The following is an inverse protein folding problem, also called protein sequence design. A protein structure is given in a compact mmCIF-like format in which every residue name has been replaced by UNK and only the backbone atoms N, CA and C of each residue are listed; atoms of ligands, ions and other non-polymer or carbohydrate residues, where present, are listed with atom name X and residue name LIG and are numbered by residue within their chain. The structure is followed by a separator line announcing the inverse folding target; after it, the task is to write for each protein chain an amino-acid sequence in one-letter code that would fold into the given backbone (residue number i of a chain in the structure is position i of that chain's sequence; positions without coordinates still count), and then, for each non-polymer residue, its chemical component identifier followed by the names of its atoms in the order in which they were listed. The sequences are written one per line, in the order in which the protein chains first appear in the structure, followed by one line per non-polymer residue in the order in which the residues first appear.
data_IF_389785801733
#
_entry.id   IF_389785801733
#
_cell.length_a   1.000
_cell.length_b   1.000
_cell.length_c   1.000
_cell.angle_alpha   90.00
_cell.angle_beta   90.00
_cell.angle_gamma   90.00
#
_symmetry.space_group_name_H-M   'P 1'
#
loop_
_entity.id
_entity.type
_entity.pdbx_description
1 polymer ?
#
# COMPACT_ATOMS: atom_id res chain seq x y z
N UNK A 1 -11.08 -26.33 24.47
CA UNK A 1 -11.70 -25.11 23.41
C UNK A 1 -11.59 -24.84 22.54
N UNK A 2 -10.35 -25.79 21.39
CA UNK A 2 -11.10 -25.73 20.40
C UNK A 2 -11.50 -26.65 19.66
N UNK A 3 -12.05 -27.74 20.39
CA UNK A 3 -12.46 -29.15 19.44
C UNK A 3 -13.44 -28.18 19.05
N UNK A 4 -14.20 -27.58 19.13
CA UNK A 4 -15.79 -26.89 18.83
C UNK A 4 -15.16 -26.34 17.95
N UNK A 5 -14.46 -25.24 17.70
CA UNK A 5 -13.78 -24.73 16.32
C UNK A 5 -13.30 -25.68 15.11
N UNK A 6 -12.27 -26.55 15.77
CA UNK A 6 -12.27 -27.52 14.46
C UNK A 6 -13.54 -28.44 14.13
N UNK A 7 -14.13 -28.94 14.59
CA UNK A 7 -15.17 -29.44 14.08
C UNK A 7 -16.03 -28.43 13.26
N UNK A 8 -16.36 -26.69 13.29
CA UNK A 8 -17.20 -26.15 12.91
C UNK A 8 -16.60 -26.02 11.17
N UNK A 9 -15.08 -26.72 11.39
CA UNK A 9 -14.42 -26.45 10.07
C UNK A 9 -13.31 -25.09 10.35
N UNK A 10 -13.57 -24.27 10.87
CA UNK A 10 -12.59 -23.52 11.01
C UNK A 10 -10.86 -23.58 11.09
N UNK A 11 -10.09 -22.88 10.19
CA UNK A 11 -8.81 -23.40 10.27
C UNK A 11 -7.72 -22.45 11.52
N UNK A 12 -8.48 -21.21 12.35
CA UNK A 12 -8.39 -20.61 13.30
C UNK A 12 -9.17 -19.16 14.16
N UNK A 13 -8.71 -19.33 15.01
CA UNK A 13 -9.33 -18.36 15.89
C UNK A 13 -8.77 -16.98 16.66
N UNK A 14 -9.26 -15.66 16.62
CA UNK A 14 -8.81 -14.81 16.70
C UNK A 14 -9.47 -14.92 18.51
N UNK A 15 -7.70 -14.21 19.10
CA UNK A 15 -7.95 -13.55 20.41
C UNK A 15 -8.25 -11.93 20.63
N UNK A 16 -9.25 -11.11 20.57
CA UNK A 16 -9.42 -10.25 20.28
C UNK A 16 -9.23 -9.25 22.07
N UNK A 17 -8.84 -10.29 22.91
CA UNK A 17 -8.43 -9.50 24.37
C UNK A 17 -7.50 -10.84 24.45
N UNK A 18 -6.28 -10.17 25.05
CA UNK A 18 -5.33 -11.05 25.90
C UNK A 18 -5.54 -11.87 27.02
N UNK A 19 -4.50 -12.70 27.40
CA UNK A 19 -4.42 -13.31 28.84
C UNK A 19 -3.04 -13.13 29.47
N UNK A 20 -2.44 -13.86 29.83
CA UNK A 20 -1.32 -14.03 30.63
C UNK A 20 -0.05 -13.99 29.31
N UNK A 21 0.01 -14.44 28.37
CA UNK A 21 0.77 -14.71 27.27
C UNK A 21 1.31 -16.33 26.98
N UNK A 22 1.03 -17.05 28.68
CA UNK A 22 1.56 -18.30 28.82
C UNK A 22 0.11 -19.29 27.84
N UNK A 23 -0.86 -18.69 28.07
CA UNK A 23 -2.10 -19.74 27.95
C UNK A 23 -2.18 -19.55 26.03
N UNK A 24 -1.69 -18.70 25.35
CA UNK A 24 -1.55 -18.10 23.59
C UNK A 24 -0.84 -18.99 23.22
N UNK A 25 0.40 -19.17 24.01
CA UNK A 25 1.77 -20.16 23.70
C UNK A 25 1.31 -21.01 23.74
N UNK A 26 0.31 -21.91 24.78
CA UNK A 26 -0.25 -22.99 25.22
C UNK A 26 -0.46 -23.76 23.55
N UNK A 27 -1.72 -22.68 23.60
CA UNK A 27 -2.73 -22.76 22.37
C UNK A 27 -2.36 -22.84 21.25
N UNK A 28 -1.27 -22.30 20.61
CA UNK A 28 -0.77 -22.69 19.41
C UNK A 28 -0.34 -23.95 18.96
N UNK A 29 0.25 -24.66 20.40
CA UNK A 29 0.35 -26.17 20.43
C UNK A 29 -1.24 -27.42 20.35
N UNK A 30 -2.09 -26.78 20.42
CA UNK A 30 -3.23 -27.67 20.23
C UNK A 30 -3.15 -28.60 19.41
N UNK A 31 -3.62 -29.99 19.41
CA UNK A 31 -3.61 -31.00 18.70
C UNK A 31 -4.53 -30.76 17.21
N UNK A 32 -5.26 -30.15 16.88
CA UNK A 32 -5.77 -29.31 15.65
C UNK A 32 -4.99 -28.67 14.83
N UNK A 33 -4.00 -28.17 15.10
CA UNK A 33 -3.18 -27.11 14.32
C UNK A 33 -4.20 -26.19 14.22
N UNK A 34 -5.46 -25.86 14.91
CA UNK A 34 -5.83 -24.37 14.11
C UNK A 34 -4.61 -22.95 15.16
N UNK A 35 -5.28 -21.84 14.16
CA UNK A 35 -4.43 -20.84 14.22
C UNK A 35 -4.70 -20.36 15.46
N UNK A 36 -4.11 -19.41 15.63
CA UNK A 36 -4.09 -18.34 17.16
C UNK A 36 -3.79 -17.15 16.49
N UNK A 37 -4.90 -16.41 16.63
CA UNK A 37 -4.47 -15.15 15.93
C UNK A 37 -4.75 -13.49 16.78
N UNK A 38 -3.84 -13.46 17.29
CA UNK A 38 -3.47 -12.39 18.28
C UNK A 38 -3.89 -10.61 17.81
N UNK A 39 -4.54 -9.88 18.78
CA UNK A 39 -4.61 -8.59 18.20
C UNK A 39 -2.99 -7.58 18.24
N UNK A 40 -3.13 -7.24 16.94
CA UNK A 40 -2.11 -6.48 16.93
C UNK A 40 -1.57 -5.09 17.18
N UNK A 41 -3.20 -3.96 17.28
CA UNK A 41 -3.03 -2.91 17.22
C UNK A 41 -3.02 -2.15 18.68
N UNK A 42 -2.46 -2.83 19.75
CA UNK A 42 -2.57 -2.60 21.38
C UNK A 42 -1.64 -1.76 21.41
N UNK A 43 -0.65 -2.04 20.24
CA UNK A 43 1.03 -1.10 20.98
C UNK A 43 1.55 -1.53 22.26
N UNK A 44 1.35 -2.86 23.34
CA UNK A 44 2.12 -3.34 23.90
C UNK A 44 3.15 -4.20 24.38
N UNK A 45 3.80 -4.40 25.00
CA UNK A 45 4.52 -6.09 25.12
C UNK A 45 3.86 -7.15 24.85
N UNK A 46 2.71 -7.08 24.30
CA UNK A 46 2.06 -8.38 24.34
C UNK A 46 2.22 -9.66 23.62
N UNK A 47 2.99 -9.32 22.17
CA UNK A 47 3.41 -10.43 21.51
C UNK A 47 5.34 -11.03 22.12
N UNK A 48 5.75 -10.24 22.48
CA UNK A 48 7.03 -10.79 23.36
C UNK A 48 7.05 -10.92 24.82
N UNK A 49 5.62 -10.92 25.45
CA UNK A 49 5.55 -11.82 26.39
C UNK A 49 4.84 -13.50 26.25
N UNK A 50 4.58 -13.64 25.01
CA UNK A 50 3.86 -14.65 24.41
C UNK A 50 5.24 -15.65 24.33
N UNK A 51 6.00 -14.86 23.18
CA UNK A 51 7.24 -15.37 22.64
C UNK A 51 8.26 -15.90 24.12
N UNK A 52 7.95 -15.30 25.03
CA UNK A 52 8.44 -15.59 26.57
C UNK A 52 8.58 -17.28 26.82
N UNK A 53 7.52 -17.53 26.43
CA UNK A 53 6.33 -18.94 26.87
C UNK A 53 6.94 -19.69 25.73
N UNK A 54 7.99 -19.72 24.67
CA UNK A 54 8.04 -20.10 23.19
C UNK A 54 6.99 -21.30 22.46
N UNK A 55 5.99 -20.31 22.08
CA UNK A 55 4.92 -20.40 21.33
C UNK A 55 5.21 -21.25 19.80
N UNK A 56 4.33 -22.37 19.49
CA UNK A 56 4.55 -22.49 18.34
C UNK A 56 4.87 -21.65 17.47
N UNK A 57 5.47 -20.53 16.73
CA UNK A 57 5.28 -19.58 15.80
C UNK A 57 4.92 -19.73 14.33
N UNK A 58 4.43 -21.24 14.05
CA UNK A 58 4.01 -21.59 12.85
C UNK A 58 2.65 -21.46 13.02
N UNK A 59 1.80 -21.68 14.11
CA UNK A 59 0.34 -21.02 14.26
C UNK A 59 0.26 -20.23 15.16
N UNK A 60 0.98 -19.18 15.04
CA UNK A 60 0.75 -17.35 15.96
C UNK A 60 0.33 -16.67 14.49
N UNK A 61 -0.45 -16.08 14.97
CA UNK A 61 -0.60 -14.85 13.19
C UNK A 61 -0.95 -13.96 14.03
N UNK A 62 -1.19 -12.70 13.48
CA UNK A 62 -1.50 -11.47 13.98
C UNK A 62 -2.39 -10.50 12.93
N UNK A 63 -3.38 -10.02 13.64
CA UNK A 63 -4.08 -8.75 12.72
C UNK A 63 -4.38 -8.01 13.77
N UNK A 64 -4.62 -6.50 13.39
CA UNK A 64 -5.41 -5.60 13.65
C UNK A 64 -6.56 -5.40 13.54
N UNK A 65 -7.22 -4.94 14.86
CA UNK A 65 -8.10 -4.55 14.73
C UNK A 65 -8.88 -3.32 13.53
N UNK A 66 -10.40 -3.59 13.55
CA UNK A 66 -10.68 -1.99 12.23
C UNK A 66 -11.45 -2.01 13.27
N UNK A 67 -11.77 -0.52 13.02
CA UNK A 67 -12.34 0.83 13.94
C UNK A 67 -13.81 1.38 13.27
N UNK A 68 -14.72 1.16 13.67
CA UNK A 68 -16.00 1.24 13.24
C UNK A 68 -16.81 3.06 13.67
N UNK A 69 -15.99 3.34 14.26
CA UNK A 69 -16.45 4.98 14.65
C UNK A 69 -15.58 5.34 14.01
N UNK A 70 -15.96 6.40 13.18
CA UNK A 70 -14.69 8.18 12.34
C UNK A 70 -13.91 8.17 13.24
N UNK A 71 -12.37 8.82 13.29
CA UNK A 71 -11.49 9.21 14.04
C UNK A 71 -11.36 8.50 15.06
N UNK A 72 -11.17 6.99 15.10
CA UNK A 72 -10.46 5.88 16.36
C UNK A 72 -9.86 5.04 15.18
N UNK A 73 -9.94 5.11 13.97
CA UNK A 73 -8.74 4.03 13.05
C UNK A 73 -7.49 4.42 13.54
N UNK A 74 -6.50 3.48 13.44
CA UNK A 74 -5.00 3.40 14.28
C UNK A 74 -4.39 5.08 12.62
N UNK A 75 -3.61 5.72 13.89
CA UNK A 75 -2.74 6.84 12.77
C UNK A 75 -1.40 6.03 12.39
N UNK A 76 -0.55 6.07 11.27
CA UNK A 76 -0.08 5.68 10.63
C UNK A 76 1.15 5.14 11.46
N UNK A 77 2.09 6.49 12.10
CA UNK A 77 2.94 5.87 13.20
C UNK A 77 2.78 4.56 13.88
N UNK A 78 1.83 4.42 14.72
CA UNK A 78 1.06 3.70 15.65
C UNK A 78 0.89 2.41 14.84
N UNK A 79 0.65 2.76 13.75
CA UNK A 79 0.41 1.57 13.20
C UNK A 79 1.43 0.46 12.79
N UNK A 80 2.45 1.46 12.19
CA UNK A 80 3.47 1.19 12.06
C UNK A 80 4.60 0.58 13.38
N UNK A 81 4.35 1.02 14.23
CA UNK A 81 5.45 0.21 16.01
C UNK A 81 4.70 -0.82 15.63
N UNK A 82 3.32 -0.90 16.31
CA UNK A 82 2.61 -2.40 16.04
C UNK A 82 3.03 -3.49 15.21
N UNK A 83 2.59 -3.41 13.82
CA UNK A 83 3.25 -4.30 12.86
C UNK A 83 4.76 -4.83 13.50
N UNK A 84 5.48 -3.71 12.78
CA UNK A 84 7.08 -4.30 13.53
C UNK A 84 7.44 -5.13 14.50
N UNK A 85 6.60 -4.75 15.90
CA UNK A 85 6.88 -5.84 16.50
C UNK A 85 6.74 -7.48 16.33
N UNK A 86 5.68 -7.44 15.47
CA UNK A 86 4.79 -9.03 14.46
C UNK A 86 5.99 -9.42 13.82
N UNK A 87 6.90 -8.10 13.00
CA UNK A 87 7.62 -9.08 11.74
C UNK A 87 9.00 -9.24 12.16
N UNK A 88 8.99 -8.61 13.30
CA UNK A 88 10.50 -9.01 14.60
C UNK A 88 10.48 -10.31 15.08
N UNK A 89 9.28 -10.72 15.23
CA UNK A 89 9.29 -12.18 15.48
C UNK A 89 8.89 -12.87 13.95
N UNK A 90 9.28 -12.24 12.53
CA UNK A 90 8.55 -13.37 11.62
C UNK A 90 7.23 -13.97 11.59
N UNK A 91 5.83 -13.29 12.05
CA UNK A 91 4.72 -13.98 12.29
C UNK A 91 4.00 -12.88 11.36
N UNK A 92 3.17 -13.70 10.15
CA UNK A 92 2.58 -13.44 9.80
C UNK A 92 1.43 -12.21 10.09
N UNK A 93 0.97 -11.12 9.71
CA UNK A 93 0.19 -10.01 10.14
C UNK A 93 -0.82 -9.89 8.72
N UNK A 94 -2.09 -9.43 9.48
CA UNK A 94 -3.27 -8.82 9.16
C UNK A 94 -3.67 -7.26 9.30
N UNK A 95 -4.27 -6.78 8.50
CA UNK A 95 -4.98 -5.22 8.45
C UNK A 95 -6.36 -6.00 7.59
N UNK A 96 -6.85 -4.31 8.39
CA UNK A 96 -8.33 -4.71 7.13
C UNK A 96 -8.46 -3.16 6.49
N UNK A 97 -9.29 -3.55 5.75
CA UNK A 97 -10.04 -2.36 4.20
C UNK A 97 -11.53 -2.24 4.48
N UNK A 98 -11.59 -1.27 3.76
CA UNK A 98 -12.86 -0.63 4.06
C UNK A 98 -13.19 -1.03 2.34
N UNK A 99 -14.60 -1.53 2.06
CA UNK A 99 -15.37 -1.33 1.00
C UNK A 99 -16.38 -0.52 1.19
N UNK A 100 -16.26 0.41 -0.25
CA UNK A 100 -17.36 1.85 0.15
C UNK A 100 -18.66 1.12 -0.35
N UNK A 101 -19.05 -0.14 -1.06
CA UNK A 101 -20.43 -0.37 -1.60
C UNK A 101 -21.13 -1.41 -0.37
N UNK A 102 -20.13 -1.87 0.61
CA UNK A 102 -20.19 -2.64 1.43
C UNK A 102 -21.48 -2.01 2.37
N UNK A 103 -22.30 -2.15 3.02
CA UNK A 103 -23.56 -2.52 4.08
C UNK A 103 -23.80 -2.67 5.36
N UNK A 104 -23.21 -4.27 5.66
CA UNK A 104 -23.19 -4.83 6.49
C UNK A 104 -22.17 -5.43 7.45
N UNK A 105 -21.71 -5.13 8.52
CA UNK A 105 -21.08 -5.15 9.42
C UNK A 105 -21.40 -5.79 10.97
N UNK A 106 -20.44 -5.66 11.96
CA UNK A 106 -20.91 -6.23 13.03
C UNK A 106 -21.86 -5.27 14.09
N UNK A 107 -22.00 -4.26 13.83
CA UNK A 107 -22.80 -3.55 14.58
C UNK A 107 -23.68 -2.56 13.71
N UNK A 108 -24.83 -2.06 14.60
CA UNK A 108 -25.58 -0.70 13.92
C UNK A 108 -25.08 0.69 13.56
N UNK A 109 -23.99 1.25 14.02
CA UNK A 109 -23.17 2.38 13.65
C UNK A 109 -22.12 1.44 13.16
N UNK A 110 -21.65 2.16 11.84
CA UNK A 110 -20.56 1.86 11.03
C UNK A 110 -20.15 3.01 10.13
N UNK A 111 -19.65 3.91 9.89
CA UNK A 111 -18.73 4.88 9.63
C UNK A 111 -17.59 4.06 8.51
N UNK A 112 -17.53 3.13 7.92
CA UNK A 112 -16.76 2.07 7.14
C UNK A 112 -15.68 1.48 8.78
N UNK A 113 -15.17 0.62 7.89
CA UNK A 113 -14.45 -0.57 8.69
C UNK A 113 -12.96 -0.64 7.92
N UNK A 114 -11.76 -0.02 8.40
CA UNK A 114 -10.67 -0.15 8.31
C UNK A 114 -9.30 -0.15 9.35
N UNK A 115 -8.70 -0.38 9.44
CA UNK A 115 -7.45 -0.31 10.36
C UNK A 115 -6.88 1.06 10.60
N UNK A 116 -6.55 1.69 9.35
CA UNK A 116 -5.68 2.85 9.24
C UNK A 116 -6.89 4.21 9.59
N UNK A 117 -7.17 5.16 9.57
CA UNK A 117 -8.19 5.94 10.01
C UNK A 117 -8.26 6.80 8.40
N UNK A 118 -6.95 6.62 7.67
CA UNK A 118 -6.15 7.40 6.91
C UNK A 118 -7.16 6.97 5.16
N UNK A 119 -7.58 5.38 5.54
CA UNK A 119 -8.07 4.58 4.49
C UNK A 119 -9.19 4.73 4.30
N UNK A 120 -10.67 5.14 5.37
CA UNK A 120 -11.77 5.03 5.69
C UNK A 120 -12.57 5.83 4.26
N UNK A 121 -11.70 6.25 3.47
CA UNK A 121 -12.69 7.04 2.38
C UNK A 121 -12.04 6.69 1.27
N UNK A 122 -10.68 6.03 1.24
CA UNK A 122 -10.15 5.88 0.29
C UNK A 122 -10.51 4.77 -0.90
N UNK A 123 -10.36 4.49 -2.11
CA UNK A 123 -10.54 3.55 -3.01
C UNK A 123 -9.99 2.31 -2.16
N UNK A 124 -10.68 0.76 -2.25
CA UNK A 124 -10.17 -0.26 -1.92
C UNK A 124 -8.79 -0.33 -2.47
N UNK A 125 -8.73 0.08 -3.92
CA UNK A 125 -7.20 -0.58 -4.14
C UNK A 125 -6.49 0.41 -3.99
N UNK A 126 -6.12 1.38 -3.83
CA UNK A 126 -5.96 2.40 -2.61
C UNK A 126 -5.09 2.15 -1.69
N UNK A 127 -6.50 1.83 -0.08
CA UNK A 127 -6.31 0.95 0.52
C UNK A 127 -4.75 -0.31 0.83
N UNK A 128 -5.12 -1.08 -0.13
CA UNK A 128 -4.44 -2.17 -0.31
C UNK A 128 -3.30 -1.67 -1.10
N UNK A 129 -2.72 -0.89 -1.86
CA UNK A 129 -1.47 -0.31 -2.21
C UNK A 129 -0.52 0.34 -1.17
N UNK A 130 -1.68 0.67 -0.58
CA UNK A 130 -0.70 1.57 0.94
C UNK A 130 -0.23 0.12 2.01
N UNK A 131 -0.74 -0.49 2.44
CA UNK A 131 -0.55 -1.92 2.78
C UNK A 131 0.02 -2.65 2.44
N UNK A 132 0.66 -3.02 0.93
CA UNK A 132 1.75 -3.78 0.52
C UNK A 132 2.74 -3.17 0.41
N UNK A 133 2.59 -1.74 0.44
CA UNK A 133 3.70 -0.67 0.19
C UNK A 133 4.93 -0.43 1.64
N UNK A 134 3.60 -0.77 2.33
CA UNK A 134 4.39 -0.68 3.88
C UNK A 134 5.73 -1.72 4.48
N UNK A 135 5.08 -2.93 3.38
CA UNK A 135 6.21 -4.01 3.52
C UNK A 135 5.44 -4.54 5.06
N UNK A 136 5.02 -4.36 5.54
CA UNK A 136 4.52 -4.69 7.36
C UNK A 136 3.05 -5.48 7.16
N UNK A 137 2.50 -5.66 6.49
CA UNK A 137 0.95 -6.45 6.14
C UNK A 137 1.52 -7.69 4.88
N UNK A 138 1.07 -8.90 5.31
CA UNK A 138 0.95 -10.14 4.54
C UNK A 138 -0.20 -10.73 3.84
N UNK A 139 -1.20 -10.46 4.82
CA UNK A 139 -2.55 -10.59 4.60
C UNK A 139 -3.36 -9.59 4.67
N UNK A 140 -4.31 -9.50 3.57
CA UNK A 140 -6.02 -8.11 3.54
C UNK A 140 -7.11 -8.59 3.74
N UNK A 141 -7.92 -7.93 4.17
CA UNK A 141 -9.26 -8.51 5.15
C UNK A 141 -10.22 -7.11 4.37
N UNK A 142 -11.59 -7.50 4.14
CA UNK A 142 -12.36 -6.57 4.09
C UNK A 142 -13.51 -6.68 4.80
N UNK A 143 -13.32 -5.78 5.94
CA UNK A 143 -14.08 -5.29 7.19
C UNK A 143 -15.60 -5.59 6.75
N UNK A 144 -16.56 -4.54 6.11
CA UNK A 144 -17.24 -5.01 6.19
C UNK A 144 -17.99 -5.96 4.49
N UNK A 145 -19.45 -6.10 4.49
CA UNK A 145 -19.85 -6.96 3.68
C UNK A 145 -21.31 -6.06 3.34
N UNK A 146 -21.61 -6.58 1.39
CA UNK A 146 -20.55 -7.30 0.74
C UNK A 146 -19.85 -6.15 0.02
N UNK A 147 -18.71 -6.75 -0.16
CA UNK A 147 -17.81 -5.41 -1.50
C UNK A 147 -18.33 -6.26 -2.22
N UNK A 148 -18.50 -5.28 -3.65
CA UNK A 148 -19.07 -5.09 -4.68
C UNK A 148 -17.64 -6.14 -5.29
N UNK A 149 -18.39 -6.72 -6.61
CA UNK A 149 -17.29 -7.46 -7.75
C UNK A 149 -16.23 -6.59 -8.48
N UNK A 150 -16.79 -5.41 -8.26
CA UNK A 150 -16.02 -4.51 -8.95
C UNK A 150 -14.39 -4.18 -8.18
N UNK A 151 -14.64 -4.02 -6.76
CA UNK A 151 -13.95 -3.84 -5.39
C UNK A 151 -13.08 -4.67 -5.62
N UNK A 152 -13.94 -5.79 -5.39
CA UNK A 152 -12.88 -7.44 -5.11
C UNK A 152 -11.97 -7.61 -6.49
N UNK A 153 -12.56 -7.46 -7.49
CA UNK A 153 -11.76 -7.14 -8.92
C UNK A 153 -10.61 -6.12 -8.78
N UNK A 154 -10.51 -5.04 -8.01
CA UNK A 154 -9.49 -4.12 -7.98
C UNK A 154 -8.84 -4.33 -6.51
N UNK A 155 -9.46 -4.30 -5.83
CA UNK A 155 -8.47 -5.53 -4.89
C UNK A 155 -7.72 -6.72 -5.17
N UNK A 156 -7.88 -7.77 -6.10
CA UNK A 156 -7.22 -8.84 -6.40
C UNK A 156 -6.29 -8.48 -7.20
N UNK A 157 -6.26 -7.59 -8.32
CA UNK A 157 -5.42 -6.79 -9.19
C UNK A 157 -4.64 -6.13 -8.69
N UNK A 158 -4.64 -5.33 -7.30
CA UNK A 158 -3.70 -4.68 -6.64
C UNK A 158 -2.61 -5.43 -5.93
N UNK A 159 -3.99 -6.46 -5.29
CA UNK A 159 -3.04 -7.12 -4.34
C UNK A 159 -1.97 -8.52 -4.74
N UNK A 160 -2.29 -8.70 -6.22
CA UNK A 160 -1.70 -9.64 -7.29
C UNK A 160 -0.43 -8.99 -8.01
N UNK A 161 -0.64 -7.78 -7.76
CA UNK A 161 0.46 -6.46 -8.92
C UNK A 161 1.93 -7.25 -8.58
N UNK A 162 2.34 -7.56 -9.90
CA UNK A 162 4.17 -7.89 -9.60
C UNK A 162 4.68 -6.77 -8.99
N UNK A 163 4.40 -5.29 -9.38
CA UNK A 163 5.18 -4.15 -9.42
C UNK A 163 4.04 -3.15 -8.56
N UNK A 164 4.22 -1.93 -7.74
CA UNK A 164 3.41 -0.59 -7.44
C UNK A 164 2.96 -0.21 -8.50
N UNK A 165 1.58 -0.16 -8.37
CA UNK A 165 1.10 0.69 -10.11
C UNK A 165 0.48 2.18 -9.38
N UNK A 166 0.59 3.22 -9.76
CA UNK A 166 -0.17 4.27 -9.87
C UNK A 166 -0.53 4.68 -10.95
N UNK A 167 -1.80 5.58 -10.70
CA UNK A 167 -2.63 6.15 -11.73
C UNK A 167 -1.78 7.69 -11.88
N UNK A 168 -2.57 7.87 -13.53
CA UNK A 168 -1.90 9.10 -13.86
C UNK A 168 -2.74 10.09 -14.26
N UNK A 169 -3.28 11.20 -14.17
CA UNK A 169 -4.20 11.92 -14.98
C UNK A 169 -3.08 12.71 -15.45
N UNK A 170 -3.62 12.79 -16.98
CA UNK A 170 -2.64 12.60 -18.10
C UNK A 170 -2.73 14.14 -18.28
N UNK A 171 -2.08 15.07 -19.02
CA UNK A 171 -2.01 16.37 -19.27
C UNK A 171 -3.09 16.21 -20.36
N UNK A 172 -3.78 17.30 -20.69
CA UNK A 172 -4.55 17.50 -22.14
C UNK A 172 -3.11 17.43 -23.10
N UNK A 173 -2.53 18.37 -23.49
CA UNK A 173 -1.41 18.35 -24.77
C UNK A 173 0.08 17.16 -24.41
N UNK A 174 -0.57 16.07 -23.72
CA UNK A 174 0.62 15.27 -23.89
C UNK A 174 0.35 14.22 -24.99
N UNK A 175 2.36 13.96 -25.37
CA UNK A 175 2.40 13.17 -26.87
C UNK A 175 2.57 12.38 -26.69
N UNK A 176 1.88 11.58 -27.82
CA UNK A 176 2.18 10.15 -28.04
C UNK A 176 3.45 9.90 -27.76
N UNK A 177 4.84 9.80 -27.90
CA UNK A 177 5.81 9.60 -27.67
C UNK A 177 5.51 9.46 -26.05
N UNK A 178 5.26 10.62 -25.34
CA UNK A 178 5.14 10.64 -23.97
C UNK A 178 4.35 9.77 -23.37
N UNK A 179 3.16 9.42 -23.94
CA UNK A 179 2.23 8.26 -23.28
C UNK A 179 3.07 6.68 -23.73
N UNK A 180 3.58 7.04 -24.62
CA UNK A 180 4.42 5.48 -24.40
C UNK A 180 5.19 5.36 -23.43
N UNK A 181 6.34 6.53 -23.33
CA UNK A 181 6.93 6.95 -21.83
C UNK A 181 6.67 6.51 -20.80
N UNK A 182 5.46 6.93 -20.49
CA UNK A 182 4.66 6.37 -19.30
C UNK A 182 3.95 5.06 -19.18
N UNK A 183 3.68 5.06 -20.14
CA UNK A 183 2.58 3.38 -19.92
C UNK A 183 3.16 2.23 -20.35
N UNK A 184 4.13 1.94 -21.53
CA UNK A 184 4.50 1.06 -22.40
C UNK A 184 6.01 0.62 -21.73
N UNK A 185 6.18 0.66 -20.59
CA UNK A 185 8.01 -0.12 -20.05
C UNK A 185 7.18 0.23 -17.93
N UNK A 186 8.45 -0.87 -17.46
CA UNK A 186 8.15 -0.38 -16.33
C UNK A 186 9.10 0.21 -15.99
N UNK A 187 8.92 1.34 -14.65
CA UNK A 187 9.34 2.04 -14.47
C UNK A 187 10.58 1.43 -13.46
N UNK A 188 12.02 1.86 -13.21
CA UNK A 188 12.87 1.71 -12.25
C UNK A 188 13.28 2.57 -11.11
N UNK A 189 13.22 3.03 -10.59
CA UNK A 189 13.67 3.98 -9.49
C UNK A 189 14.95 4.46 -9.09
N UNK A 190 15.98 5.10 -9.91
CA UNK A 190 17.17 5.58 -9.72
C UNK A 190 17.66 5.63 -8.08
N UNK A 191 18.56 4.74 -7.73
CA UNK A 191 18.99 4.77 -6.62
C UNK A 191 19.63 5.67 -5.32
N UNK A 192 20.30 6.84 -6.34
CA UNK A 192 20.80 8.02 -5.59
C UNK A 192 19.67 9.19 -6.11
N UNK A 193 19.32 8.95 -5.21
CA UNK A 193 17.33 9.64 -4.73
C UNK A 193 17.34 10.82 -4.14
N UNK A 194 17.16 11.83 -5.08
CA UNK A 194 16.91 13.34 -4.55
C UNK A 194 15.62 13.57 -3.67
N UNK A 195 15.45 14.81 -2.55
CA UNK A 195 14.40 14.66 -1.86
C UNK A 195 13.90 15.64 -3.12
N UNK A 196 13.88 15.86 -4.41
CA UNK A 196 13.10 16.30 -5.38
C UNK A 196 12.40 15.88 -5.84
N UNK A 197 12.80 14.96 -6.59
CA UNK A 197 12.73 13.93 -7.77
C UNK A 197 12.78 12.48 -7.65
N UNK A 198 11.63 11.47 -7.85
CA UNK A 198 12.04 10.58 -8.45
C UNK A 198 12.34 10.06 -9.83
N UNK A 199 13.14 9.49 -10.47
CA UNK A 199 13.97 9.37 -11.40
C UNK A 199 14.14 7.85 -11.85
N UNK A 200 13.46 7.94 -13.22
CA UNK A 200 13.06 6.44 -13.79
C UNK A 200 14.31 6.83 -15.13
N UNK A 201 15.62 6.36 -15.21
CA UNK A 201 16.07 7.32 -15.80
C UNK A 201 16.34 6.12 -16.89
N UNK A 202 15.79 4.85 -17.13
CA UNK A 202 15.95 4.09 -18.28
C UNK A 202 15.06 4.50 -19.28
N UNK A 203 14.22 5.37 -19.11
CA UNK A 203 13.10 6.05 -20.46
C UNK A 203 13.95 6.65 -21.42
N UNK A 204 15.17 7.52 -20.75
CA UNK A 204 16.11 8.04 -22.19
C UNK A 204 16.46 7.30 -22.50
N UNK A 205 17.24 6.13 -22.03
CA UNK A 205 17.98 5.00 -23.05
C UNK A 205 16.72 4.81 -24.37
N UNK A 206 15.60 4.10 -23.65
CA UNK A 206 14.98 3.41 -24.46
C UNK A 206 14.67 4.00 -25.67
N UNK A 207 14.15 5.72 -25.20
CA UNK A 207 13.16 6.47 -25.94
C UNK A 207 14.14 7.70 -26.68
N UNK A 208 15.63 7.61 -26.98
CA UNK A 208 16.72 8.34 -27.16
C UNK A 208 16.17 8.98 -28.47
N UNK A 209 15.81 8.28 -29.29
CA UNK A 209 15.29 8.39 -31.33
C UNK A 209 13.89 9.31 -30.82
N UNK A 210 13.26 9.27 -30.08
CA UNK A 210 11.89 9.69 -30.01
C UNK A 210 12.24 11.11 -29.98
N UNK A 211 11.12 11.95 -30.08
CA UNK A 211 11.32 13.26 -29.74
C UNK A 211 10.01 13.91 -28.78
N UNK A 212 10.41 15.10 -28.67
CA UNK A 212 9.79 15.10 -26.91
C UNK A 212 10.36 16.67 -27.10
N UNK A 213 8.91 17.49 -27.79
CA UNK A 213 9.59 18.80 -28.32
C UNK A 213 8.77 19.54 -26.67
N UNK A 214 9.05 20.97 -26.44
CA UNK A 214 9.00 21.64 -25.33
C UNK A 214 7.46 22.25 -25.51
N UNK A 215 6.73 22.01 -24.18
CA UNK A 215 5.51 21.80 -24.25
C UNK A 215 5.19 21.88 -22.59
N UNK A 216 4.00 22.91 -22.36
CA UNK A 216 3.73 22.68 -20.72
C UNK A 216 4.84 22.38 -19.48
N UNK A 217 5.28 23.63 -19.72
CA UNK A 217 6.94 23.84 -19.12
C UNK A 217 6.72 24.88 -17.81
N UNK A 218 5.25 24.60 -16.83
CA UNK A 218 5.41 25.39 -16.14
C UNK A 218 6.20 25.04 -14.54
N UNK A 219 6.28 25.53 -13.62
CA UNK A 219 6.56 25.10 -12.45
C UNK A 219 6.24 23.87 -11.87
N UNK A 220 6.53 23.15 -11.04
CA UNK A 220 6.32 21.57 -10.85
C UNK A 220 6.36 21.91 -9.68
N UNK A 221 5.25 21.19 -8.85
CA UNK A 221 4.51 20.46 -7.78
C UNK A 221 4.78 18.78 -7.39
N UNK A 222 4.47 18.68 -6.33
CA UNK A 222 5.08 17.62 -5.83
C UNK A 222 3.75 16.83 -6.61
N UNK A 223 4.09 15.50 -6.88
CA UNK A 223 2.99 14.42 -8.07
C UNK A 223 3.30 14.61 -9.28
N UNK A 224 3.73 15.76 -9.76
CA UNK A 224 3.39 16.32 -11.13
C UNK A 224 4.20 15.02 -11.97
N UNK A 225 4.13 14.67 -12.83
CA UNK A 225 4.72 13.44 -13.52
C UNK A 225 5.49 14.25 -15.09
N UNK A 226 6.68 14.06 -15.18
CA UNK A 226 7.69 14.82 -15.41
C UNK A 226 8.39 14.47 -16.75
N UNK A 227 8.67 14.27 -17.96
CA UNK A 227 8.99 14.35 -18.98
C UNK A 227 10.41 15.19 -19.88
N UNK A 228 12.02 15.24 -19.16
CA UNK A 228 12.94 15.58 -19.90
C UNK A 228 12.53 15.81 -21.60
N UNK A 229 12.69 17.26 -22.01
CA UNK A 229 12.69 17.41 -23.23
C UNK A 229 14.04 17.80 -24.08
N UNK A 230 13.51 18.03 -25.59
CA UNK A 230 14.83 17.98 -26.27
C UNK A 230 15.90 19.28 -25.97
N UNK A 231 15.67 20.45 -25.19
CA UNK A 231 16.74 21.22 -24.48
C UNK A 231 16.91 20.74 -23.53
N UNK A 232 16.77 19.51 -22.87
CA UNK A 232 17.83 19.12 -21.57
C UNK A 232 19.14 18.14 -22.53
N UNK A 233 19.12 17.97 -23.31
CA UNK A 233 20.62 17.56 -24.31
C UNK A 233 20.32 15.78 -23.80
N UNK A 234 21.59 15.78 -23.05
CA UNK A 234 21.56 14.07 -22.51
C UNK A 234 20.30 13.50 -21.50
N UNK A 235 19.55 14.16 -21.06
CA UNK A 235 18.73 13.70 -20.04
C UNK A 235 16.97 13.55 -20.69
N UNK A 236 16.85 14.18 -22.18
CA UNK A 236 16.04 14.10 -23.06
C UNK A 236 15.34 12.69 -22.99
N UNK A 237 13.90 12.49 -22.79
CA UNK A 237 13.53 11.51 -22.26
C UNK A 237 13.16 10.64 -21.03
N UNK A 238 13.89 11.65 -20.06
CA UNK A 238 13.99 10.99 -18.74
C UNK A 238 12.55 11.06 -18.18
N UNK A 239 11.90 10.04 -18.14
CA UNK A 239 10.59 10.75 -17.22
C UNK A 239 10.91 10.23 -15.57
N UNK A 240 10.06 11.29 -14.61
CA UNK A 240 10.51 11.66 -13.60
C UNK A 240 9.31 12.06 -13.00
N UNK A 241 8.86 11.92 -11.59
CA UNK A 241 8.29 12.15 -10.71
C UNK A 241 8.68 13.21 -9.85
N UNK A 242 7.81 14.08 -9.34
CA UNK A 242 8.19 15.61 -8.26
C UNK A 242 7.90 15.31 -7.16
N UNK A 243 9.00 14.98 -6.56
CA UNK A 243 8.44 15.03 -4.88
C UNK A 243 8.22 16.28 -3.87
N UNK A 244 8.82 17.10 -4.53
CA UNK A 244 8.82 18.80 -3.83
C UNK A 244 8.36 20.09 -4.91
N UNK A 245 8.10 20.68 -4.81
CA UNK A 245 7.79 22.25 -5.33
C UNK A 245 9.18 22.20 -6.34
N UNK A 246 9.08 22.55 -7.89
CA UNK A 246 10.29 22.96 -8.21
C UNK A 246 10.32 24.08 -9.26
N UNK A 247 10.93 25.43 -9.32
CA UNK A 247 10.57 26.19 -10.53
C UNK A 247 10.97 25.55 -12.08
N UNK A 248 10.79 25.67 -12.96
CA UNK A 248 10.81 25.32 -14.52
C UNK A 248 11.44 26.36 -15.63
N UNK A 249 12.56 25.67 -16.00
CA UNK A 249 13.51 26.60 -16.69
C UNK A 249 13.27 26.43 -18.35
N UNK A 250 11.97 25.61 -18.95
CA UNK A 250 11.60 25.21 -20.16
C UNK A 250 12.39 24.13 -20.67
N UNK A 251 13.05 23.28 -20.45
CA UNK A 251 13.64 22.36 -20.43
C UNK A 251 12.81 21.07 -20.19
N UNK A 252 11.87 20.72 -18.89
CA UNK A 252 11.19 19.53 -18.42
C UNK A 252 9.78 19.71 -18.78
N UNK A 253 8.92 19.00 -19.54
CA UNK A 253 7.80 19.13 -19.72
C UNK A 253 6.88 18.23 -18.46
N UNK A 254 5.76 18.99 -18.27
CA UNK A 254 4.88 17.97 -17.42
C UNK A 254 3.98 17.83 -18.07
N UNK A 255 3.66 16.49 -18.22
CA UNK A 255 3.24 15.53 -18.86
C UNK A 255 1.67 14.86 -17.72
N UNK A 256 1.74 14.87 -16.86
CA UNK A 256 0.52 14.71 -15.99
C UNK A 256 1.07 14.67 -14.32
N UNK A 257 -0.12 14.41 -13.15
CA UNK A 257 -0.12 14.12 -12.33
C UNK A 257 -0.24 12.87 -11.32
N UNK A 258 0.23 12.59 -10.70
CA UNK A 258 0.06 11.07 -9.58
C UNK A 258 -1.56 11.60 -9.23
N UNK A 259 -2.50 10.64 -9.30
CA UNK A 259 -3.60 11.04 -8.58
C UNK A 259 -3.98 11.20 -7.27
N UNK A 260 -4.95 12.31 -6.83
CA UNK A 260 -4.55 13.03 -5.64
C UNK A 260 -4.65 12.31 -4.27
N UNK A 261 -5.47 11.03 -4.57
CA UNK A 261 -6.41 10.05 -3.91
C UNK A 261 -4.57 9.12 -3.52
N UNK A 262 -3.67 9.16 -4.54
CA UNK A 262 -2.56 8.11 -4.57
C UNK A 262 -1.29 9.30 -4.27
N UNK A 263 -1.38 10.47 -4.38
CA UNK A 263 -0.47 10.98 -4.42
C UNK A 263 0.73 10.77 -2.68
N UNK A 264 -0.08 10.27 -1.68
CA UNK A 264 0.64 9.29 -0.40
C UNK A 264 1.54 8.76 -0.84
N UNK A 265 1.04 8.02 -1.61
CA UNK A 265 1.82 6.43 -2.12
C UNK A 265 3.28 6.77 -2.36
N UNK A 266 3.79 7.66 -2.80
CA UNK A 266 4.99 8.53 -3.43
C UNK A 266 5.84 8.14 -2.42
N UNK A 267 6.03 8.44 -0.91
CA UNK A 267 6.54 8.51 0.10
C UNK A 267 7.16 6.76 0.63
N UNK A 268 6.35 5.95 -0.17
CA UNK A 268 6.53 4.30 0.39
C UNK A 268 7.28 3.86 -1.08
N UNK A 269 7.78 4.53 -2.13
CA UNK A 269 8.42 3.70 -3.52
C UNK A 269 9.96 4.23 -2.78
N UNK A 270 10.70 2.77 -2.62
CA UNK A 270 12.28 2.94 -2.59
C UNK A 270 12.61 2.82 -3.37
N UNK A 271 14.15 4.10 -3.64
CA UNK A 271 14.99 3.21 -4.60
C UNK A 271 15.80 2.25 -4.55
N UNK A 272 15.91 2.10 -5.99
CA UNK A 272 15.89 1.00 -6.66
C UNK A 272 14.66 -0.25 -6.49
N UNK A 273 13.37 0.06 -5.92
CA UNK A 273 12.00 -0.56 -6.42
C UNK A 273 12.00 -0.32 -8.22
N UNK A 274 11.37 -1.10 -8.66
CA UNK A 274 9.72 -1.17 -9.72
C UNK A 274 8.69 -0.69 -9.60
N UNK A 275 8.49 -0.15 -10.79
CA UNK A 275 6.65 0.84 -10.56
C UNK A 275 6.10 0.33 -11.66
N UNK A 276 4.51 0.60 -11.83
CA UNK A 276 4.03 0.82 -13.37
C UNK A 276 3.15 2.13 -12.71
N UNK A 277 3.23 3.06 -14.29
CA UNK A 277 1.99 3.47 -14.23
C UNK A 277 1.07 3.56 -15.17
N UNK A 278 -0.24 3.68 -14.91
CA UNK A 278 -1.28 3.99 -15.96
C UNK A 278 -2.05 4.92 -16.16
N UNK A 279 -2.91 5.28 -16.96
CA UNK A 279 -4.04 6.24 -16.62
C UNK A 279 -5.06 6.08 -15.63
N UNK A 280 -5.39 7.73 -14.86
CA UNK A 280 -6.59 7.33 -14.61
C UNK A 280 -8.20 7.36 -15.39
N UNK A 281 -8.88 6.80 -14.89
CA UNK A 281 -10.03 6.46 -15.94
C UNK A 281 -11.51 7.23 -15.46
#
# INVERSE_FOLDING_TARGET
MTYLFYELGADGLRLDLGFTGAEEAQMTRNPYRLKIEINMSGGTNYVDNIMSYSPNTDNLLGSHNFYPHRYTGLGYQHFVYCSEKFRGYNLNTMAFVNSQAATFGPWPIQDGLCTLEDHRTLAIETQVKHLLLTGLIDDITVANAYASEAELQAMAESFHALYPVLHVDVAKDITENERRCLFNHLHSYRGDASEYLLRSTMTRVYYKDETFPAHNTQDMLRGDVLIDNERYGQYKGETQIALQAMSNDGRTNVVGRIAAEELFLLQFLKPWSSFGLVENK
#
